data_IF_353827626934
#
_entry.id   IF_353827626934
#
_cell.length_a   1.000
_cell.length_b   1.000
_cell.length_c   1.000
_cell.angle_alpha   90.00
_cell.angle_beta   90.00
_cell.angle_gamma   90.00
#
_symmetry.space_group_name_H-M   'P 1'
#
loop_
_entity.id
_entity.type
_entity.pdbx_description
1 polymer ?
#
# COMPACT_ATOMS: atom_id res chain seq x y z
N UNK A 1 -39.16 12.81 -2.01
CA UNK A 1 -37.95 12.96 -2.54
C UNK A 1 -37.02 12.00 -1.47
N UNK A 2 -36.85 11.02 -2.07
CA UNK A 2 -36.77 9.93 -0.95
C UNK A 2 -35.16 9.89 -1.95
N UNK A 3 -33.90 9.73 -0.23
CA UNK A 3 -32.62 9.97 -0.89
C UNK A 3 -32.27 8.41 -1.00
N UNK A 4 -32.18 7.83 -1.97
CA UNK A 4 -31.32 6.82 -2.48
C UNK A 4 -30.49 6.81 -1.53
N UNK A 5 -29.96 5.37 -0.96
CA UNK A 5 -28.56 5.37 -0.29
C UNK A 5 -27.52 4.77 -1.72
N UNK A 6 -26.55 5.86 -2.03
CA UNK A 6 -25.66 5.30 -2.62
C UNK A 6 -25.26 3.90 -2.59
N UNK A 7 -24.42 3.12 -3.45
CA UNK A 7 -23.85 1.53 -3.81
C UNK A 7 -23.11 1.13 -2.64
N UNK A 8 -23.40 0.98 -1.52
CA UNK A 8 -22.38 0.59 -0.63
C UNK A 8 -21.12 -0.03 -1.97
N UNK A 9 -19.77 0.70 -1.19
CA UNK A 9 -18.77 0.67 -2.00
C UNK A 9 -18.46 -0.93 -1.47
N UNK A 10 -18.59 -2.39 -2.00
CA UNK A 10 -18.17 -3.78 -1.54
C UNK A 10 -16.68 -3.31 -1.52
N UNK A 11 -15.86 -2.94 -0.92
CA UNK A 11 -14.21 -3.05 -0.80
C UNK A 11 -13.85 -4.40 -0.81
N UNK A 12 -13.74 -5.01 -2.22
CA UNK A 12 -13.32 -6.51 -2.39
C UNK A 12 -12.15 -6.71 -2.01
N UNK A 13 -11.26 -6.78 -0.52
CA UNK A 13 -10.00 -7.03 0.42
C UNK A 13 -9.51 -7.94 -0.54
N UNK A 14 -8.58 -8.07 -1.59
CA UNK A 14 -7.33 -8.88 -1.85
C UNK A 14 -6.53 -9.17 -1.08
N UNK A 15 -6.19 -10.49 -0.05
CA UNK A 15 -5.14 -10.98 -0.06
C UNK A 15 -4.01 -11.48 -0.36
N UNK A 16 -2.85 -10.38 -0.59
CA UNK A 16 -2.09 -10.68 -1.48
C UNK A 16 -0.61 -11.11 -0.55
N UNK A 17 -0.52 -12.59 -0.86
CA UNK A 17 0.67 -13.20 -0.09
C UNK A 17 1.90 -13.45 -1.14
N UNK A 18 3.00 -12.73 -0.66
CA UNK A 18 4.65 -12.48 -1.37
C UNK A 18 5.46 -13.23 0.21
N UNK A 19 5.67 -14.76 -0.77
CA UNK A 19 6.75 -15.35 -0.26
C UNK A 19 7.86 -15.39 -0.54
N UNK A 20 9.70 -14.62 0.12
CA UNK A 20 10.57 -14.87 -0.11
C UNK A 20 10.99 -15.59 1.28
N UNK A 21 11.96 -16.42 0.87
CA UNK A 21 12.46 -17.83 1.39
C UNK A 21 12.78 -17.74 3.15
N UNK A 22 11.81 -18.05 3.93
CA UNK A 22 11.92 -17.71 5.19
C UNK A 22 11.47 -16.53 6.09
N UNK A 23 10.00 -15.46 4.87
CA UNK A 23 9.98 -15.19 5.53
C UNK A 23 7.98 -14.10 4.53
N UNK A 24 7.04 -14.56 5.52
CA UNK A 24 5.64 -14.04 4.47
C UNK A 24 5.41 -12.43 4.63
N UNK A 25 5.21 -11.37 3.88
CA UNK A 25 4.65 -10.75 3.20
C UNK A 25 3.49 -10.83 3.41
N UNK A 26 2.40 -10.33 4.35
CA UNK A 26 1.07 -10.21 3.95
C UNK A 26 0.12 -8.97 3.68
N UNK A 27 0.07 -8.80 2.56
CA UNK A 27 -0.99 -7.49 1.81
C UNK A 27 -2.14 -7.57 1.94
N UNK A 28 -2.76 -6.05 2.42
CA UNK A 28 -4.03 -6.40 2.18
C UNK A 28 -4.49 -5.37 0.99
N UNK A 29 -5.09 -5.76 -0.19
CA UNK A 29 -5.45 -4.55 -0.90
C UNK A 29 -6.69 -4.42 -0.85
N UNK A 30 -7.04 -3.14 -0.34
CA UNK A 30 -8.82 -3.02 0.22
C UNK A 30 -9.33 -2.03 -1.49
N UNK A 31 -8.35 -1.11 -2.36
CA UNK A 31 -9.02 -0.75 -2.96
C UNK A 31 -7.89 -0.71 -4.61
N UNK A 32 -8.79 -0.84 -5.85
CA UNK A 32 -8.23 -1.40 -7.25
C UNK A 32 -8.54 0.05 -7.86
N UNK A 33 -6.99 0.47 -8.14
CA UNK A 33 -7.61 2.08 -8.61
C UNK A 33 -6.18 1.53 -9.98
N UNK A 34 -6.45 2.10 -11.31
CA UNK A 34 -5.60 1.62 -12.38
C UNK A 34 -5.33 2.67 -13.42
N UNK A 35 -4.17 3.04 -13.92
CA UNK A 35 -3.75 4.09 -14.24
C UNK A 35 -2.96 3.82 -15.60
N UNK A 36 -2.68 4.48 -16.80
CA UNK A 36 -1.25 4.15 -17.98
C UNK A 36 0.03 4.28 -17.46
N UNK A 37 0.02 4.78 -15.97
CA UNK A 37 1.64 4.53 -15.39
C UNK A 37 2.39 3.26 -15.21
N UNK A 38 3.36 2.92 -16.01
CA UNK A 38 4.06 1.84 -15.56
C UNK A 38 5.13 1.58 -14.70
N UNK A 39 5.27 2.59 -14.11
CA UNK A 39 6.30 2.82 -13.07
C UNK A 39 5.60 2.62 -12.04
N UNK A 40 4.35 2.72 -11.82
CA UNK A 40 3.29 2.09 -10.64
C UNK A 40 3.17 0.82 -10.81
N UNK A 41 3.26 0.03 -12.09
CA UNK A 41 2.82 -1.10 -12.63
C UNK A 41 1.24 -1.24 -12.67
N UNK A 42 0.67 0.45 -13.50
CA UNK A 42 -0.48 0.22 -14.10
C UNK A 42 -1.12 0.83 -12.73
N UNK A 43 -0.97 0.51 -11.47
CA UNK A 43 -1.61 1.44 -10.17
C UNK A 43 -1.85 2.67 -10.20
N UNK A 44 -2.94 3.55 -10.06
CA UNK A 44 -3.38 4.19 -10.07
C UNK A 44 -4.54 5.05 -8.77
N UNK A 45 -5.21 6.38 -9.31
CA UNK A 45 -6.09 7.08 -8.19
C UNK A 45 -6.94 5.70 -7.85
N UNK A 46 -7.21 5.76 -6.40
CA UNK A 46 -7.80 4.86 -5.79
C UNK A 46 -7.59 3.58 -5.24
N UNK A 47 -6.10 3.51 -5.87
CA UNK A 47 -5.39 1.93 -5.29
C UNK A 47 -5.41 2.38 -3.67
N UNK A 48 -5.07 1.29 -2.91
CA UNK A 48 -4.86 1.05 -1.76
C UNK A 48 -4.82 0.08 -0.75
N UNK A 49 -3.45 -0.47 -0.48
CA UNK A 49 -3.20 -1.73 0.08
C UNK A 49 -2.39 -1.19 1.98
N UNK A 50 -1.96 -2.22 2.18
CA UNK A 50 -1.29 -2.16 3.49
C UNK A 50 -0.62 -2.99 3.88
N UNK A 51 0.50 -3.25 5.21
CA UNK A 51 0.57 -4.48 5.32
C UNK A 51 1.24 -4.05 6.82
N UNK A 52 1.41 -5.25 7.62
CA UNK A 52 2.12 -5.18 8.89
C UNK A 52 3.38 -5.66 9.22
N UNK A 53 4.25 -4.47 9.85
CA UNK A 53 5.78 -5.17 10.00
C UNK A 53 6.28 -5.02 11.59
N UNK A 54 6.50 -6.18 11.93
CA UNK A 54 7.16 -6.00 13.52
C UNK A 54 8.81 -6.02 13.84
N UNK A 55 9.03 -4.41 13.63
CA UNK A 55 10.34 -4.32 14.24
C UNK A 55 10.51 -3.80 15.03
N UNK A 56 11.68 -4.93 15.95
CA UNK A 56 12.08 -4.95 17.19
C UNK A 56 10.98 -4.55 18.56
N UNK A 57 10.13 -5.51 17.87
CA UNK A 57 9.29 -5.99 19.28
C UNK A 57 8.02 -4.70 18.93
N UNK A 58 8.33 -3.57 18.46
CA UNK A 58 6.95 -2.96 17.69
C UNK A 58 6.30 -2.75 16.76
N UNK A 59 5.04 -3.34 16.85
CA UNK A 59 4.08 -3.38 15.28
C UNK A 59 4.06 -1.99 14.69
N UNK A 60 4.49 -2.17 13.22
CA UNK A 60 4.30 -1.13 12.05
C UNK A 60 3.16 -1.62 11.84
N UNK A 61 2.16 -0.30 11.29
CA UNK A 61 1.33 -0.77 9.90
C UNK A 61 1.39 0.70 9.37
N UNK A 62 1.93 0.21 7.72
CA UNK A 62 2.13 0.72 6.08
C UNK A 62 0.75 0.34 5.60
N UNK A 63 0.35 1.93 5.24
CA UNK A 63 -0.87 1.92 4.58
C UNK A 63 -0.56 3.02 3.39
N UNK A 64 -0.51 2.49 2.25
CA UNK A 64 -0.30 2.77 1.04
C UNK A 64 -1.43 3.32 -0.24
N UNK A 65 -1.34 4.64 -0.84
CA UNK A 65 -2.65 4.74 -1.53
C UNK A 65 -1.75 5.93 -2.26
N UNK A 66 -2.80 5.53 -3.95
CA UNK A 66 -1.91 6.18 -5.14
C UNK A 66 -3.20 7.34 -5.35
N UNK A 67 -2.81 8.23 -5.52
CA UNK A 67 -3.45 9.39 -6.52
C UNK A 67 -3.44 9.50 -8.27
N UNK A 68 -4.26 10.47 -8.86
CA UNK A 68 -3.64 10.61 -10.32
C UNK A 68 -2.24 11.00 -10.02
N UNK A 69 -1.41 11.78 -9.55
CA UNK A 69 -0.14 11.96 -9.32
C UNK A 69 0.91 11.51 -8.87
N UNK A 70 0.75 11.17 -7.53
CA UNK A 70 1.37 10.79 -6.33
C UNK A 70 0.80 9.49 -5.29
N UNK A 71 2.03 8.81 -4.90
CA UNK A 71 1.90 7.33 -4.19
C UNK A 71 1.88 8.43 -2.49
N UNK A 72 1.46 8.03 -1.46
CA UNK A 72 1.47 8.08 -0.05
C UNK A 72 2.30 6.76 0.73
N UNK A 73 2.60 6.94 1.53
CA UNK A 73 2.80 5.86 2.76
C UNK A 73 2.79 6.54 3.87
N UNK A 74 1.35 5.58 4.49
CA UNK A 74 1.38 6.45 5.73
C UNK A 74 1.97 4.93 6.50
N UNK A 75 2.65 6.05 7.88
CA UNK A 75 3.33 4.75 8.92
C UNK A 75 2.51 5.11 10.32
N UNK A 76 2.19 4.18 10.90
CA UNK A 76 1.58 4.32 12.43
C UNK A 76 2.56 2.83 13.00
N UNK A 77 2.88 3.23 14.47
CA UNK A 77 2.88 2.97 15.67
C UNK A 77 2.02 2.99 16.71
N UNK A 78 1.69 1.63 16.90
CA UNK A 78 1.18 1.46 18.54
C UNK A 78 -0.11 2.16 18.26
N UNK A 79 -1.12 2.03 16.72
CA UNK A 79 -2.04 3.12 16.05
C UNK A 79 -2.08 4.67 16.58
N UNK A 80 -0.56 4.83 16.42
CA UNK A 80 -0.25 6.31 16.72
C UNK A 80 0.08 7.02 15.20
N UNK A 81 -0.42 7.92 14.29
CA UNK A 81 0.37 8.25 13.35
C UNK A 81 1.91 8.77 13.43
N UNK A 82 2.70 8.02 12.88
CA UNK A 82 4.13 8.96 12.93
C UNK A 82 4.68 9.68 11.96
N UNK A 83 4.10 9.12 10.69
CA UNK A 83 4.90 10.15 9.35
C UNK A 83 4.19 9.46 8.42
N UNK A 84 3.66 10.89 7.69
CA UNK A 84 2.96 10.97 6.10
C UNK A 84 4.40 10.93 4.89
N UNK A 85 4.48 10.09 4.08
CA UNK A 85 5.49 10.50 3.42
C UNK A 85 4.61 9.71 1.81
N UNK A 86 5.13 11.38 1.09
CA UNK A 86 4.94 11.82 -0.55
C UNK A 86 5.40 12.03 -1.65
N UNK A 87 5.24 10.91 -2.40
CA UNK A 87 6.47 10.75 -3.91
C UNK A 87 5.00 11.43 -5.02
N UNK A 88 6.21 11.93 -5.76
CA UNK A 88 5.20 12.01 -7.02
C UNK A 88 6.22 11.29 -8.55
N UNK A 89 7.69 10.46 -8.31
CA UNK A 89 8.21 9.67 -8.71
C UNK A 89 8.19 8.31 -9.06
N UNK A 90 8.85 8.16 -8.17
CA UNK A 90 9.15 6.66 -7.86
C UNK A 90 8.65 6.11 -6.11
N UNK A 91 8.89 4.36 -6.41
CA UNK A 91 8.13 3.62 -5.31
C UNK A 91 9.02 4.17 -4.47
N UNK A 92 10.38 3.91 -4.88
CA UNK A 92 11.46 3.08 -4.15
C UNK A 92 11.65 4.84 -3.36
N UNK A 93 11.67 6.33 -4.03
CA UNK A 93 11.67 7.09 -2.99
C UNK A 93 10.73 7.10 -1.55
N UNK A 94 9.75 6.42 -1.68
CA UNK A 94 9.01 6.75 -0.55
C UNK A 94 9.52 6.08 0.59
N UNK A 95 10.30 4.49 0.63
CA UNK A 95 10.82 3.88 1.23
C UNK A 95 12.52 4.47 1.89
N UNK A 96 12.45 5.46 1.31
CA UNK A 96 14.22 5.94 1.44
C UNK A 96 13.90 7.14 2.93
N UNK A 97 12.59 7.61 3.30
CA UNK A 97 12.96 7.82 4.23
C UNK A 97 11.99 7.23 5.75
N UNK A 98 11.96 5.99 5.26
CA UNK A 98 11.48 4.75 6.55
C UNK A 98 12.90 4.42 7.20
N UNK A 99 12.94 5.00 8.35
CA UNK A 99 14.57 4.21 9.40
C UNK A 99 14.76 2.59 9.23
N UNK A 100 13.31 2.00 9.26
CA UNK A 100 13.34 0.81 9.05
C UNK A 100 12.33 0.31 7.86
N UNK A 101 13.60 0.04 6.90
CA UNK A 101 12.65 -0.22 5.35
C UNK A 101 12.65 -2.02 5.56
N UNK A 102 11.57 -2.59 5.52
CA UNK A 102 11.01 -4.15 5.04
C UNK A 102 12.13 -4.41 4.11
N UNK A 103 12.73 -6.02 4.19
CA UNK A 103 13.74 -6.59 3.18
C UNK A 103 12.72 -6.70 1.78
N UNK A 104 11.55 -6.24 1.11
CA UNK A 104 11.25 -6.54 -0.08
C UNK A 104 11.49 -5.32 -0.76
N UNK A 105 11.40 -5.25 -2.08
CA UNK A 105 11.33 -4.33 -2.95
C UNK A 105 9.96 -3.59 -3.07
N UNK A 106 10.06 -1.90 -3.18
CA UNK A 106 8.95 -1.57 -3.57
C UNK A 106 7.79 -1.82 -4.38
N UNK A 107 7.74 -2.70 -5.10
CA UNK A 107 6.46 -3.19 -6.38
C UNK A 107 5.58 -3.82 -5.32
N UNK A 108 6.71 -4.76 -4.34
CA UNK A 108 6.75 -5.98 -3.31
C UNK A 108 5.59 -5.41 -2.50
N UNK A 109 6.11 -3.95 -1.79
CA UNK A 109 6.07 -3.28 -0.34
C UNK A 109 4.42 -3.02 -0.73
N UNK A 110 4.31 -2.52 -2.41
CA UNK A 110 2.92 -1.90 -3.05
C UNK A 110 1.92 -2.92 -2.94
N UNK A 111 2.35 -4.26 -3.43
CA UNK A 111 1.18 -5.29 -3.51
C UNK A 111 0.95 -5.37 -4.94
N UNK A 112 1.47 -4.15 -5.75
CA UNK A 112 1.35 -4.52 -6.85
C UNK A 112 2.06 -5.24 -8.06
N UNK A 113 3.23 -6.07 -7.09
CA UNK A 113 4.45 -7.36 -8.32
C UNK A 113 3.59 -8.38 -8.78
N UNK A 114 2.30 -8.32 -8.57
CA UNK A 114 1.03 -9.71 -8.46
C UNK A 114 1.11 -9.83 -10.02
N UNK A 115 1.31 -10.83 -10.41
CA UNK A 115 0.46 -11.59 -11.48
C UNK A 115 -0.88 -11.67 -12.09
N UNK A 116 -1.57 -11.13 -10.68
CA UNK A 116 -2.83 -11.33 -11.38
C UNK A 116 -3.52 -10.20 -10.84
N UNK A 117 -2.84 -9.02 -11.29
CA UNK A 117 -3.16 -7.55 -11.24
C UNK A 117 -3.06 -7.07 -12.76
#
# INVERSE_FOLDING_TARGET
MEISPSPRYQAICYFINNELINEQLQIIVFGIGISENQEWNYAGNRYRSSFIDNVNKKQFLYVQNFTAKKCILTVYEDNKLIRSIICEKTLADVWFHVDHKPKFDANKLFGIDNEYT
#
